data_IF_335633895883
#
_entry.id   IF_335633895883
#
_cell.length_a   1.000
_cell.length_b   1.000
_cell.length_c   1.000
_cell.angle_alpha   90.00
_cell.angle_beta   90.00
_cell.angle_gamma   90.00
#
_symmetry.space_group_name_H-M   'P 1'
#
loop_
_entity.id
_entity.type
_entity.pdbx_description
1 polymer ?
#
# COMPACT_ATOMS: atom_id res chain seq x y z
N UNK A 1 58.61 -41.69 -9.29
CA UNK A 1 56.53 -42.38 -9.29
C UNK A 1 55.71 -41.52 -8.34
N UNK A 2 55.46 -40.54 -8.56
CA UNK A 2 54.50 -39.40 -7.62
C UNK A 2 54.06 -37.50 -8.17
N UNK A 3 54.82 -37.62 -9.26
CA UNK A 3 54.25 -36.47 -9.89
C UNK A 3 52.85 -36.74 -10.82
N UNK A 4 52.84 -37.83 -11.38
CA UNK A 4 51.57 -38.14 -12.04
C UNK A 4 50.15 -38.25 -11.34
N UNK A 5 50.44 -38.64 -9.74
CA UNK A 5 48.93 -38.81 -8.72
C UNK A 5 48.71 -37.14 -8.52
N UNK A 6 49.41 -36.23 -8.17
CA UNK A 6 49.34 -35.13 -8.15
C UNK A 6 48.60 -34.46 -8.91
N UNK A 7 49.05 -34.60 -10.15
CA UNK A 7 48.38 -34.47 -11.14
C UNK A 7 46.96 -34.38 -11.24
N UNK A 8 46.48 -35.37 -11.42
CA UNK A 8 44.96 -36.17 -11.35
C UNK A 8 44.34 -35.36 -10.62
N UNK A 9 44.61 -35.37 -9.36
CA UNK A 9 43.66 -35.05 -7.90
C UNK A 9 43.65 -33.52 -8.26
N UNK A 10 44.68 -32.51 -8.93
CA UNK A 10 44.69 -31.37 -8.84
C UNK A 10 43.33 -30.85 -10.40
N UNK A 11 43.30 -32.06 -11.32
CA UNK A 11 42.06 -31.91 -11.70
C UNK A 11 40.58 -31.98 -11.12
N UNK A 12 40.62 -32.95 -10.92
CA UNK A 12 39.52 -33.13 -10.16
C UNK A 12 39.35 -32.48 -9.04
N UNK A 13 39.80 -31.65 -8.46
CA UNK A 13 39.34 -30.60 -7.67
C UNK A 13 39.25 -29.34 -8.03
N UNK A 14 39.78 -28.73 -9.19
CA UNK A 14 39.11 -27.85 -10.40
C UNK A 14 38.28 -27.76 -10.93
N UNK A 15 37.65 -29.30 -11.15
CA UNK A 15 36.53 -29.61 -11.89
C UNK A 15 35.02 -29.26 -10.77
N UNK A 16 35.75 -29.92 -9.92
CA UNK A 16 34.40 -30.17 -8.72
C UNK A 16 34.13 -28.27 -8.02
N UNK A 17 35.54 -27.37 -8.09
CA UNK A 17 35.33 -26.57 -7.48
C UNK A 17 34.63 -25.53 -8.69
N UNK A 18 34.95 -25.64 -10.03
CA UNK A 18 34.17 -24.72 -11.55
C UNK A 18 32.84 -24.93 -11.10
N UNK A 19 32.40 -26.30 -10.86
CA UNK A 19 31.21 -27.28 -11.07
C UNK A 19 30.03 -26.38 -10.04
N UNK A 20 30.58 -26.13 -8.91
CA UNK A 20 29.93 -25.71 -7.28
C UNK A 20 29.84 -24.55 -7.66
N UNK A 21 30.87 -23.83 -7.89
CA UNK A 21 30.75 -22.46 -8.38
C UNK A 21 29.55 -21.80 -9.72
N UNK A 22 29.84 -22.95 -10.59
CA UNK A 22 28.12 -22.71 -11.79
C UNK A 22 27.37 -22.47 -11.23
N UNK A 23 27.33 -23.95 -10.01
CA UNK A 23 25.91 -24.55 -9.64
C UNK A 23 25.13 -23.31 -8.96
N UNK A 24 26.40 -22.52 -7.84
CA UNK A 24 26.16 -21.65 -6.96
C UNK A 24 25.76 -19.94 -8.02
N UNK A 25 26.39 -20.13 -8.64
CA UNK A 25 25.97 -18.75 -10.05
C UNK A 25 24.59 -19.04 -10.86
N UNK A 26 24.04 -20.20 -11.01
CA UNK A 26 22.90 -20.73 -11.11
C UNK A 26 21.70 -20.50 -10.45
N UNK A 27 22.14 -21.10 -9.37
CA UNK A 27 20.89 -20.47 -8.09
C UNK A 27 20.57 -19.44 -7.58
N UNK A 28 21.66 -18.62 -7.97
CA UNK A 28 21.91 -16.82 -7.35
C UNK A 28 20.69 -16.50 -8.33
N UNK A 29 21.56 -16.69 -9.84
CA UNK A 29 20.81 -15.95 -11.19
C UNK A 29 18.58 -16.71 -10.79
N UNK A 30 18.87 -17.88 -10.36
CA UNK A 30 17.43 -18.46 -10.79
C UNK A 30 16.36 -17.82 -9.53
N UNK A 31 17.18 -17.26 -7.97
CA UNK A 31 16.71 -16.56 -7.05
C UNK A 31 16.23 -15.61 -7.75
N UNK A 32 17.21 -14.37 -8.01
CA UNK A 32 16.65 -12.94 -8.51
C UNK A 32 15.55 -12.98 -9.36
N UNK A 33 15.80 -14.14 -10.52
CA UNK A 33 14.23 -14.23 -11.23
C UNK A 33 13.24 -14.32 -10.33
N UNK A 34 13.74 -15.54 -9.38
CA UNK A 34 12.48 -15.96 -8.71
C UNK A 34 11.81 -14.42 -8.07
N UNK A 35 12.28 -13.77 -7.67
CA UNK A 35 12.08 -12.79 -6.60
C UNK A 35 11.28 -11.78 -7.37
N UNK A 36 11.89 -11.32 -8.77
CA UNK A 36 11.52 -10.51 -10.03
C UNK A 36 10.73 -11.02 -10.15
N UNK A 37 10.55 -11.99 -10.45
CA UNK A 37 8.86 -13.23 -11.24
C UNK A 37 7.60 -12.40 -9.76
N UNK A 38 8.39 -13.05 -8.51
CA UNK A 38 7.41 -12.53 -7.60
C UNK A 38 6.78 -11.07 -7.24
N UNK A 39 7.71 -10.48 -7.64
CA UNK A 39 7.20 -8.90 -7.50
C UNK A 39 6.26 -8.41 -8.87
N UNK A 40 6.98 -9.07 -9.92
CA UNK A 40 5.84 -8.32 -11.12
C UNK A 40 4.72 -9.17 -11.06
N UNK A 41 4.80 -10.53 -10.46
CA UNK A 41 3.03 -11.53 -10.46
C UNK A 41 2.20 -10.38 -9.39
N UNK A 42 2.85 -9.75 -8.38
CA UNK A 42 2.31 -8.77 -6.84
C UNK A 42 1.71 -7.93 -8.00
N UNK A 43 2.88 -7.18 -9.06
CA UNK A 43 2.67 -6.26 -9.66
C UNK A 43 0.74 -6.13 -10.57
N UNK A 44 1.13 -7.05 -11.24
CA UNK A 44 0.25 -7.73 -11.78
C UNK A 44 -1.52 -7.80 -11.46
N UNK A 45 -1.36 -9.05 -10.57
CA UNK A 45 -2.18 -8.85 -9.86
C UNK A 45 -2.79 -7.70 -9.25
N UNK A 46 -2.08 -7.03 -8.55
CA UNK A 46 -2.58 -5.54 -7.79
C UNK A 46 -3.22 -4.56 -8.67
N UNK A 47 -2.40 -4.75 -9.91
CA UNK A 47 -3.60 -3.75 -11.12
C UNK A 47 -4.40 -3.87 -11.46
N UNK A 48 -4.52 -6.24 -11.77
CA UNK A 48 -6.26 -6.12 -12.10
C UNK A 48 -6.83 -5.70 -11.05
N UNK A 49 -6.58 -6.24 -9.81
CA UNK A 49 -7.86 -5.81 -8.79
C UNK A 49 -7.80 -4.36 -8.74
N UNK A 50 -7.23 -3.27 -9.16
CA UNK A 50 -7.08 -1.69 -9.19
C UNK A 50 -8.07 -1.51 -10.41
N UNK A 51 -8.62 -2.50 -11.61
CA UNK A 51 -9.39 -2.98 -12.75
C UNK A 51 -10.47 -2.40 -12.33
N UNK A 52 -11.42 -3.41 -11.33
CA UNK A 52 -12.35 -3.46 -11.06
C UNK A 52 -13.73 -2.31 -10.42
N UNK A 53 -14.55 -2.46 -11.51
CA UNK A 53 -15.35 -1.09 -11.69
C UNK A 53 -15.64 -0.86 -10.35
N UNK A 54 -16.07 -2.68 -9.15
CA UNK A 54 -16.41 -2.38 -7.89
C UNK A 54 -15.26 -1.61 -6.92
N UNK A 55 -14.07 -1.31 -7.51
CA UNK A 55 -13.14 -1.12 -6.76
C UNK A 55 -13.85 0.83 -6.50
N UNK A 56 -13.61 1.08 -7.52
CA UNK A 56 -14.02 3.04 -7.31
C UNK A 56 -14.92 3.06 -6.74
N UNK A 57 -16.37 2.13 -7.07
CA UNK A 57 -17.60 2.26 -6.51
C UNK A 57 -17.52 2.00 -5.00
N UNK A 58 -16.74 0.97 -4.70
CA UNK A 58 -16.45 0.94 -3.09
C UNK A 58 -16.02 2.33 -2.31
N UNK A 59 -14.90 2.53 -3.05
CA UNK A 59 -14.53 4.43 -2.63
C UNK A 59 -15.37 5.34 -2.52
N UNK A 60 -16.48 5.28 -3.46
CA UNK A 60 -17.34 6.65 -3.30
C UNK A 60 -18.35 6.38 -2.31
N UNK A 61 -18.65 5.03 -1.78
CA UNK A 61 -19.57 4.57 -0.91
C UNK A 61 -18.90 4.55 0.64
N UNK A 62 -17.84 4.35 0.25
CA UNK A 62 -16.75 4.32 2.12
C UNK A 62 -16.62 5.54 2.87
N UNK A 63 -15.84 6.51 1.45
CA UNK A 63 -15.59 7.49 2.36
C UNK A 63 -17.12 8.59 3.26
N UNK A 64 -18.45 8.63 2.29
CA UNK A 64 -19.48 9.27 3.42
C UNK A 64 -19.39 8.43 4.28
N UNK A 65 -19.29 6.99 4.21
CA UNK A 65 -19.87 6.25 5.91
C UNK A 65 -18.77 6.81 6.76
N UNK A 66 -17.48 6.94 6.65
CA UNK A 66 -16.65 7.38 6.98
C UNK A 66 -16.57 8.62 8.11
N UNK A 67 -17.19 9.70 7.00
CA UNK A 67 -17.20 11.08 7.44
C UNK A 67 -18.85 11.39 7.95
N UNK A 68 -19.42 10.27 7.78
CA UNK A 68 -20.74 10.29 8.54
C UNK A 68 -20.04 9.48 10.14
N UNK A 69 -19.43 8.56 10.35
CA UNK A 69 -19.19 8.05 11.68
C UNK A 69 -17.91 8.93 12.46
N UNK A 70 -17.26 10.01 11.67
CA UNK A 70 -16.69 10.91 12.41
C UNK A 70 -17.58 11.97 12.88
N UNK A 71 -18.10 12.08 12.14
CA UNK A 71 -19.11 13.30 12.71
C UNK A 71 -20.09 13.32 13.87
N UNK A 72 -21.16 11.72 13.83
CA UNK A 72 -21.37 11.65 15.44
C UNK A 72 -20.33 11.15 16.30
N UNK A 73 -18.93 10.67 16.07
CA UNK A 73 -17.90 10.63 17.08
C UNK A 73 -17.89 12.14 17.57
N UNK A 74 -18.08 13.11 17.39
CA UNK A 74 -18.64 14.48 18.22
C UNK A 74 -19.44 14.11 19.39
N UNK A 75 -20.73 13.35 19.35
CA UNK A 75 -21.55 13.13 20.28
C UNK A 75 -20.86 12.26 21.44
N UNK A 76 -20.85 11.99 22.95
CA UNK A 76 -20.25 10.87 24.01
C UNK A 76 -20.88 9.65 23.25
N UNK A 77 -19.88 9.24 22.82
CA UNK A 77 -20.62 7.50 22.10
C UNK A 77 -19.86 6.41 23.61
N UNK A 78 -20.15 5.36 23.83
CA UNK A 78 -19.32 4.08 24.49
C UNK A 78 -18.18 3.93 24.18
N UNK A 79 -17.17 3.49 24.72
CA UNK A 79 -15.54 3.52 24.09
C UNK A 79 -15.66 2.48 22.73
N UNK A 80 -16.67 1.44 22.98
CA UNK A 80 -16.76 0.72 21.66
C UNK A 80 -16.98 1.35 20.58
N UNK A 81 -17.42 2.57 19.65
CA UNK A 81 -17.89 3.30 19.26
C UNK A 81 -16.45 3.80 18.68
N UNK A 82 -15.52 4.17 19.58
CA UNK A 82 -13.99 4.57 18.81
C UNK A 82 -13.43 3.44 18.34
N UNK A 83 -13.70 2.33 18.82
CA UNK A 83 -12.77 1.32 18.36
C UNK A 83 -12.98 0.81 16.93
N UNK A 84 -14.55 0.84 16.63
CA UNK A 84 -15.19 0.24 15.34
C UNK A 84 -14.74 1.64 14.69
N UNK A 85 -14.87 3.35 14.61
CA UNK A 85 -14.32 3.87 14.37
C UNK A 85 -12.95 4.07 13.62
N UNK A 86 -11.94 3.41 14.50
CA UNK A 86 -10.59 3.23 14.20
C UNK A 86 -10.55 1.96 13.28
N UNK A 87 -10.87 0.86 13.40
CA UNK A 87 -10.69 0.03 12.53
C UNK A 87 -11.02 0.45 10.93
N UNK A 88 -12.60 0.93 11.01
CA UNK A 88 -12.61 1.91 9.32
C UNK A 88 -12.15 2.04 8.98
N UNK A 89 -11.68 3.47 9.81
CA UNK A 89 -11.00 4.55 9.48
C UNK A 89 -9.59 4.44 8.90
N UNK A 90 -8.93 3.31 9.71
CA UNK A 90 -7.83 2.74 9.32
C UNK A 90 -7.78 1.84 7.96
N UNK A 91 -8.64 0.79 7.88
CA UNK A 91 -8.83 0.01 6.62
C UNK A 91 -9.52 0.59 5.60
N UNK A 92 -10.13 1.83 5.56
CA UNK A 92 -10.34 2.56 4.60
C UNK A 92 -9.10 3.30 3.83
N UNK A 93 -8.57 3.89 4.75
CA UNK A 93 -7.19 4.84 4.57
C UNK A 93 -6.15 3.72 3.95
N UNK A 94 -5.95 2.35 4.46
CA UNK A 94 -5.13 1.68 3.77
C UNK A 94 -5.61 1.02 2.18
N UNK A 95 -7.17 0.90 2.43
CA UNK A 95 -6.99 0.40 1.34
C UNK A 95 -7.60 1.51 -0.08
N UNK A 96 -7.55 3.32 0.34
CA UNK A 96 -7.44 4.03 -0.57
C UNK A 96 -5.76 4.05 -1.02
N UNK A 97 -4.99 3.99 0.30
CA UNK A 97 -3.72 4.46 -0.16
C UNK A 97 -2.81 3.42 -1.25
N UNK A 98 -3.14 1.87 -1.06
CA UNK A 98 -3.44 0.90 -1.63
C UNK A 98 -3.58 0.83 -3.11
N UNK A 99 -4.86 1.64 -3.57
CA UNK A 99 -5.08 1.57 -4.63
C UNK A 99 -4.56 3.01 -5.56
N UNK A 100 -4.33 4.09 -5.04
CA UNK A 100 -4.37 4.95 -5.62
C UNK A 100 -2.78 6.12 -4.93
N UNK A 101 -1.84 4.98 -4.31
CA UNK A 101 -0.42 6.02 -3.36
C UNK A 101 0.09 6.84 -4.65
N UNK A 102 -0.13 7.82 -4.78
CA UNK A 102 0.75 9.27 -5.28
C UNK A 102 1.93 10.33 -4.31
N UNK A 103 2.69 10.07 -4.38
CA UNK A 103 3.92 10.98 -3.47
C UNK A 103 3.34 12.36 -4.24
N UNK A 104 1.75 12.69 -3.23
CA UNK A 104 1.48 14.07 -3.11
C UNK A 104 0.66 14.18 -1.78
N UNK A 105 0.77 15.56 -1.27
CA UNK A 105 0.40 16.06 -0.26
C UNK A 105 -0.96 15.14 0.55
N UNK A 106 -1.97 15.20 -0.43
CA UNK A 106 -3.13 14.49 -0.38
C UNK A 106 -2.73 13.00 0.46
N UNK A 107 -2.03 12.21 -0.30
CA UNK A 107 -1.79 11.06 0.23
C UNK A 107 -0.73 10.75 1.78
N UNK A 108 -0.28 11.61 1.39
CA UNK A 108 0.71 12.15 2.82
C UNK A 108 -0.12 12.09 4.19
N UNK A 109 -1.05 13.27 3.72
CA UNK A 109 -2.32 13.55 4.74
C UNK A 109 -2.90 12.19 5.22
N UNK A 110 -3.55 11.71 4.33
CA UNK A 110 -4.17 10.24 4.21
C UNK A 110 -3.32 8.60 5.36
N UNK A 111 -2.04 9.04 4.83
CA UNK A 111 -0.71 8.03 5.74
C UNK A 111 -0.91 8.74 7.08
N UNK A 112 -0.63 9.80 7.28
CA UNK A 112 -0.92 10.57 8.81
C UNK A 112 -1.90 10.34 9.70
N UNK A 113 -3.34 10.07 8.72
CA UNK A 113 -4.81 9.73 9.34
C UNK A 113 -4.48 8.18 9.60
N UNK A 114 -4.13 7.33 8.94
CA UNK A 114 -3.81 6.04 8.68
C UNK A 114 -2.82 5.93 10.37
N UNK A 115 -1.92 6.40 10.65
CA UNK A 115 -1.50 6.24 11.95
C UNK A 115 -1.56 7.04 12.88
N UNK A 116 -2.59 8.21 12.72
CA UNK A 116 -3.45 8.39 13.68
C UNK A 116 -4.65 7.66 14.59
N UNK A 117 -5.61 6.77 13.65
CA UNK A 117 -6.29 6.26 13.71
C UNK A 117 -6.33 4.62 13.83
N UNK A 118 -4.88 4.50 13.85
CA UNK A 118 -4.28 3.21 14.05
C UNK A 118 -4.97 1.71 15.02
N UNK A 119 -5.45 0.82 15.29
CA UNK A 119 -6.52 0.41 15.94
C UNK A 119 -5.04 -0.72 16.85
N UNK A 120 -3.80 -0.84 16.18
CA UNK A 120 -2.77 -1.80 16.62
C UNK A 120 -2.11 -1.06 17.80
N UNK A 121 -2.02 0.05 17.66
CA UNK A 121 -1.32 1.30 18.08
C UNK A 121 -2.19 2.32 18.26
N UNK A 122 -3.07 2.23 20.03
CA UNK A 122 -4.15 3.40 19.31
C UNK A 122 -2.84 4.79 20.28
N UNK A 123 -3.46 5.45 19.48
CA UNK A 123 -2.55 7.14 20.29
C UNK A 123 -3.74 7.62 21.30
N UNK A 124 -3.21 7.82 22.58
CA UNK A 124 -4.34 7.96 23.81
C UNK A 124 -3.89 9.81 23.99
N UNK A 125 -4.75 10.17 23.15
CA UNK A 125 -4.72 11.52 23.70
C UNK A 125 -6.28 12.19 24.44
N UNK A 126 -6.17 13.17 24.39
CA UNK A 126 -7.35 14.05 25.44
C UNK A 126 -8.41 14.00 24.57
N UNK A 127 -9.84 14.06 25.27
CA UNK A 127 -10.97 14.39 24.36
C UNK A 127 -11.20 15.59 23.63
N UNK A 128 -10.72 16.71 24.18
CA UNK A 128 -10.29 17.85 23.90
C UNK A 128 -8.97 18.18 22.36
N UNK A 129 -7.75 17.41 22.66
CA UNK A 129 -7.48 17.16 21.04
C UNK A 129 -8.15 16.50 20.00
N UNK A 130 -8.67 15.40 20.52
CA UNK A 130 -10.09 14.59 19.45
C UNK A 130 -11.06 15.36 19.14
N UNK A 131 -11.88 16.13 19.75
CA UNK A 131 -12.94 17.16 19.82
C UNK A 131 -12.38 18.28 18.31
N UNK A 132 -10.96 18.15 18.23
CA UNK A 132 -10.27 18.90 17.12
C UNK A 132 -10.17 17.96 15.92
N UNK A 133 -9.02 17.34 16.26
CA UNK A 133 -8.71 16.38 15.28
C UNK A 133 -9.82 15.10 14.65
N UNK A 134 -11.08 15.04 14.79
CA UNK A 134 -12.20 14.38 14.40
C UNK A 134 -13.15 15.51 12.97
N UNK A 135 -13.05 16.35 13.33
CA UNK A 135 -13.36 17.53 12.23
C UNK A 135 -12.44 17.49 11.18
N UNK A 136 -11.01 17.81 11.74
CA UNK A 136 -10.02 18.13 11.03
C UNK A 136 -9.83 16.86 9.95
N UNK A 137 -10.07 15.66 10.28
CA UNK A 137 -10.13 14.44 9.62
C UNK A 137 -11.20 14.38 8.62
N UNK A 138 -12.57 15.29 9.43
CA UNK A 138 -13.79 15.16 7.99
C UNK A 138 -13.62 15.93 7.26
N UNK A 139 -12.83 16.86 7.01
CA UNK A 139 -12.04 18.20 6.08
C UNK A 139 -11.72 17.47 5.23
N UNK A 140 -10.17 16.55 5.92
CA UNK A 140 -9.53 16.14 5.14
C UNK A 140 -9.91 15.49 3.99
N UNK A 141 -11.41 13.92 4.28
CA UNK A 141 -11.88 13.12 3.74
C UNK A 141 -12.51 13.62 2.62
N UNK A 142 -13.54 14.61 2.71
CA UNK A 142 -14.42 15.59 2.25
C UNK A 142 -13.38 15.91 1.10
N UNK A 143 -12.19 16.93 1.38
CA UNK A 143 -11.20 17.66 0.42
C UNK A 143 -10.46 16.48 -0.45
N UNK A 144 -10.38 14.77 -0.21
CA UNK A 144 -9.80 14.00 -0.98
C UNK A 144 -10.42 13.23 -1.65
N UNK A 145 -11.67 13.38 -1.38
CA UNK A 145 -13.09 12.67 -2.29
C UNK A 145 -13.76 13.86 -3.25
N UNK A 146 -13.68 14.60 -3.16
CA UNK A 146 -13.82 16.15 -3.95
C UNK A 146 -12.73 16.06 -4.90
N UNK A 147 -11.50 15.84 -4.42
CA UNK A 147 -10.19 15.99 -5.72
C UNK A 147 -10.34 14.75 -6.45
N UNK A 148 -10.52 13.71 -6.09
CA UNK A 148 -11.03 12.53 -6.70
C UNK A 148 -12.36 12.36 -8.13
N UNK A 149 -13.29 13.01 -7.40
CA UNK A 149 -14.52 12.93 -7.79
C UNK A 149 -14.63 14.20 -8.75
N UNK A 150 -13.79 15.20 -9.36
CA UNK A 150 -13.92 15.96 -10.67
C UNK A 150 -13.61 14.65 -11.88
N UNK A 151 -14.69 14.53 -12.73
CA UNK A 151 -13.77 14.31 -14.11
C UNK A 151 -13.26 15.36 -14.53
N UNK A 152 -11.72 15.31 -15.02
CA UNK A 152 -11.24 16.18 -15.85
C UNK A 152 -11.64 16.82 -16.33
N UNK A 153 -12.29 17.89 -16.93
CA UNK A 153 -13.48 18.80 -17.19
C UNK A 153 -13.00 18.75 -18.84
N UNK A 154 -12.99 17.81 -19.74
CA UNK A 154 -12.78 17.75 -20.87
C UNK A 154 -12.05 18.95 -21.27
N UNK A 155 -11.05 19.57 -21.57
CA UNK A 155 -10.36 20.57 -22.80
C UNK A 155 -11.23 20.49 -23.57
N UNK A 156 -11.71 21.71 -23.68
CA UNK A 156 -13.51 21.57 -24.51
C UNK A 156 -12.57 21.63 -26.42
N UNK A 157 -12.99 20.47 -26.45
CA UNK A 157 -12.69 20.22 -27.87
C UNK A 157 -12.26 21.26 -28.84
N UNK A 158 -11.86 22.34 -29.10
CA UNK A 158 -11.91 22.98 -30.08
C UNK A 158 -13.10 22.82 -31.35
N UNK A 159 -14.02 23.50 -31.44
CA UNK A 159 -15.16 23.61 -32.61
C UNK A 159 -14.86 23.14 -33.92
N UNK A 160 -14.56 22.26 -34.31
CA UNK A 160 -14.06 21.74 -35.91
C UNK A 160 -14.70 23.56 -36.97
N UNK A 161 -14.11 24.27 -37.03
CA UNK A 161 -13.40 25.13 -37.99
C UNK A 161 -14.46 24.97 -39.55
#
# INVERSE_FOLDING_TARGET
MGTSDYTESTIVIAVLLVGTLLALALSFYALRWAVQWLHQSFHQFRDHLKTLPEAKKLSNLAIPVIVVMLIAAMLPWPYFYYQILRLACFGIVIWLLWHDWRPTLAHFTLAMIGVLYNPLVPIHLTREIWSVLNPLTVIAFVWFWWSTLRPATRVKDPAPS
#
